data_IF_722909689741
#
_entry.id   IF_722909689741
#
_cell.length_a   1.000
_cell.length_b   1.000
_cell.length_c   1.000
_cell.angle_alpha   90.00
_cell.angle_beta   90.00
_cell.angle_gamma   90.00
#
_symmetry.space_group_name_H-M   'P 1'
#
loop_
_entity.id
_entity.type
_entity.pdbx_description
1 polymer ?
#
# COMPACT_ATOMS: atom_id res chain seq x y z
N UNK A 1 -17.92 10.44 18.43
CA UNK A 1 -17.24 9.20 17.57
C UNK A 1 -16.61 9.81 16.46
N UNK A 2 -14.60 10.31 16.47
CA UNK A 2 -14.04 10.77 15.28
C UNK A 2 -12.80 10.00 15.51
N UNK A 3 -12.88 8.66 14.95
CA UNK A 3 -11.57 8.21 15.31
C UNK A 3 -10.75 8.34 13.45
N UNK A 4 -10.35 9.72 13.15
CA UNK A 4 -9.36 10.08 12.56
C UNK A 4 -8.13 8.70 12.14
N UNK A 5 -7.18 8.69 11.49
CA UNK A 5 -6.24 8.32 11.31
C UNK A 5 -5.05 8.57 12.26
N UNK A 6 -4.44 8.01 13.00
CA UNK A 6 -4.16 8.44 14.47
C UNK A 6 -2.41 8.92 13.63
N UNK A 7 -1.71 9.98 14.13
CA UNK A 7 -0.94 10.50 13.24
C UNK A 7 0.66 9.79 13.82
N UNK A 8 1.41 9.76 12.71
CA UNK A 8 2.46 8.80 12.95
C UNK A 8 3.18 9.65 14.37
N UNK A 9 3.11 9.63 14.89
CA UNK A 9 3.92 10.18 16.61
C UNK A 9 4.78 9.23 16.65
N UNK A 10 6.41 9.22 16.08
CA UNK A 10 7.31 8.75 16.54
C UNK A 10 7.81 8.81 18.24
N UNK A 11 6.65 8.58 19.02
CA UNK A 11 7.33 8.62 21.09
C UNK A 11 7.75 7.40 20.77
N UNK A 12 9.71 7.86 20.91
CA UNK A 12 10.12 7.48 22.06
C UNK A 12 9.98 5.64 22.13
N UNK A 13 10.57 4.95 21.74
CA UNK A 13 11.77 3.30 21.82
C UNK A 13 11.17 2.72 23.84
N UNK A 14 10.32 2.10 23.91
CA UNK A 14 10.09 1.08 24.24
C UNK A 14 10.72 -0.22 23.29
N UNK A 15 12.21 -0.31 23.43
CA UNK A 15 12.29 -1.45 23.06
C UNK A 15 12.00 -2.70 23.26
N UNK A 16 11.06 -3.47 22.87
CA UNK A 16 10.58 -4.68 23.35
C UNK A 16 11.97 -5.68 23.07
N UNK A 17 12.25 -6.07 24.89
CA UNK A 17 13.25 -6.67 24.57
C UNK A 17 12.76 -8.26 24.43
N UNK A 18 12.30 -8.26 23.10
CA UNK A 18 12.09 -10.16 22.81
C UNK A 18 12.69 -10.59 21.59
N UNK A 19 13.36 -11.85 22.46
CA UNK A 19 14.09 -12.07 21.67
C UNK A 19 13.28 -13.04 20.36
N UNK A 20 13.65 -13.73 19.21
CA UNK A 20 12.77 -14.52 18.69
C UNK A 20 14.05 -15.54 18.37
N UNK A 21 12.96 -16.94 18.82
CA UNK A 21 14.07 -18.13 18.27
C UNK A 21 13.63 -18.95 17.28
N UNK A 22 14.10 -19.04 16.13
CA UNK A 22 13.85 -19.72 14.74
C UNK A 22 14.22 -21.08 15.73
N UNK A 23 13.39 -22.10 15.16
CA UNK A 23 13.84 -23.06 15.05
C UNK A 23 13.38 -24.09 13.88
N UNK A 24 14.03 -25.45 13.11
CA UNK A 24 14.00 -26.28 12.64
C UNK A 24 14.28 -25.26 10.58
N UNK A 25 15.03 -24.27 10.90
CA UNK A 25 15.63 -23.58 9.76
C UNK A 25 16.62 -24.75 8.70
N UNK A 26 16.43 -24.93 7.62
CA UNK A 26 17.95 -25.42 6.66
C UNK A 26 18.96 -25.35 7.18
N UNK A 27 19.80 -26.48 7.52
CA UNK A 27 21.48 -26.15 7.43
C UNK A 27 21.84 -25.08 6.49
N UNK A 28 21.52 -25.06 5.37
CA UNK A 28 22.06 -24.56 4.23
C UNK A 28 21.78 -23.21 3.96
N UNK A 29 20.61 -22.88 4.22
CA UNK A 29 19.56 -21.53 4.20
C UNK A 29 20.34 -20.93 5.35
N UNK A 30 20.66 -21.31 6.69
CA UNK A 30 21.51 -20.76 7.76
C UNK A 30 23.13 -19.99 7.40
N UNK A 31 23.87 -20.77 6.52
CA UNK A 31 25.13 -20.51 5.71
C UNK A 31 24.72 -19.48 5.19
N UNK A 32 23.86 -19.35 3.98
CA UNK A 32 23.64 -18.30 3.37
C UNK A 32 23.32 -17.27 3.74
N UNK A 33 22.42 -17.14 4.86
CA UNK A 33 22.48 -15.91 5.61
C UNK A 33 23.68 -15.25 6.22
N UNK A 34 24.48 -16.30 6.44
CA UNK A 34 25.85 -15.96 7.19
C UNK A 34 26.33 -15.16 6.23
N UNK A 35 27.09 -15.68 4.89
CA UNK A 35 27.63 -15.12 3.72
C UNK A 35 26.96 -13.97 3.58
N UNK A 36 25.46 -13.91 3.63
CA UNK A 36 24.95 -12.33 3.27
C UNK A 36 25.10 -11.48 4.08
N UNK A 37 24.88 -11.86 5.61
CA UNK A 37 26.01 -10.96 6.49
C UNK A 37 26.79 -10.52 6.61
N UNK A 38 27.52 -11.35 6.51
CA UNK A 38 29.27 -11.75 6.47
C UNK A 38 29.41 -10.51 5.02
N UNK A 39 28.67 -10.27 4.08
CA UNK A 39 28.91 -9.44 2.93
C UNK A 39 28.22 -8.12 3.54
N UNK A 40 27.68 -7.65 4.03
CA UNK A 40 26.56 -6.49 4.84
C UNK A 40 27.60 -6.21 5.79
N UNK A 41 28.90 -6.65 6.70
CA UNK A 41 28.99 -6.73 7.29
C UNK A 41 28.64 -6.17 8.74
N UNK A 42 27.76 -7.13 8.89
CA UNK A 42 26.28 -6.94 10.12
C UNK A 42 26.82 -8.25 10.55
N UNK A 43 25.81 -8.66 11.78
CA UNK A 43 25.80 -9.66 12.47
C UNK A 43 24.42 -10.27 11.62
N UNK A 44 24.39 -12.22 11.65
CA UNK A 44 23.38 -12.77 11.59
C UNK A 44 22.01 -12.00 12.16
N UNK A 45 21.90 -11.49 13.99
CA UNK A 45 20.89 -11.07 14.11
C UNK A 45 20.43 -10.06 13.58
N UNK A 46 21.25 -9.15 12.97
CA UNK A 46 20.92 -7.33 12.69
C UNK A 46 20.46 -8.03 11.42
N UNK A 47 21.38 -8.69 10.62
CA UNK A 47 20.94 -9.20 8.90
C UNK A 47 19.45 -9.79 8.99
N UNK A 48 18.93 -10.42 10.01
CA UNK A 48 17.74 -11.11 10.07
C UNK A 48 16.69 -10.15 11.05
N UNK A 49 17.25 -9.32 11.53
CA UNK A 49 16.09 -8.21 12.01
C UNK A 49 15.69 -6.97 10.84
N UNK A 50 16.94 -6.78 10.17
CA UNK A 50 16.46 -5.85 8.94
C UNK A 50 15.53 -6.29 7.70
N UNK A 51 15.96 -7.90 8.07
CA UNK A 51 15.05 -8.62 7.05
C UNK A 51 13.64 -8.27 7.37
N UNK A 52 13.18 -9.07 8.62
CA UNK A 52 11.99 -8.90 9.24
C UNK A 52 11.36 -7.58 8.83
N UNK A 53 12.03 -6.46 9.30
CA UNK A 53 11.69 -4.93 9.39
C UNK A 53 11.64 -4.49 7.60
N UNK A 54 12.18 -4.89 6.42
CA UNK A 54 12.08 -4.99 5.23
C UNK A 54 10.53 -5.63 4.43
N UNK A 55 10.41 -6.70 5.20
CA UNK A 55 9.72 -7.06 4.81
C UNK A 55 8.10 -7.12 5.15
N UNK A 56 7.91 -6.44 6.42
CA UNK A 56 7.09 -5.60 7.29
C UNK A 56 6.76 -4.57 6.39
N UNK A 57 7.34 -3.47 6.12
CA UNK A 57 7.10 -2.31 5.46
C UNK A 57 6.81 -2.66 4.27
N UNK A 58 7.38 -3.74 3.26
CA UNK A 58 7.20 -4.14 2.08
C UNK A 58 5.75 -4.14 2.11
N UNK A 59 5.09 -5.02 2.86
CA UNK A 59 4.21 -5.66 2.87
C UNK A 59 2.89 -4.34 3.01
N UNK A 60 3.43 -3.64 3.99
CA UNK A 60 2.53 -1.98 4.23
C UNK A 60 2.61 -1.53 2.97
N UNK A 61 3.76 -1.17 2.41
CA UNK A 61 3.54 -0.34 0.94
C UNK A 61 2.95 -1.36 -0.08
N UNK A 62 2.90 -2.76 -0.42
CA UNK A 62 1.80 -3.05 -1.27
C UNK A 62 0.80 -3.40 -1.44
N UNK A 63 -0.03 -3.26 -0.07
CA UNK A 63 -1.24 -2.68 0.29
C UNK A 63 -1.56 -1.45 0.46
N UNK A 64 -1.20 -0.71 0.25
CA UNK A 64 -1.04 1.18 0.11
C UNK A 64 -1.53 1.41 -1.33
N UNK A 65 -0.17 0.46 -1.81
CA UNK A 65 -0.50 0.84 -3.69
C UNK A 65 -1.68 -0.14 -4.42
N UNK A 66 -1.99 -1.34 -3.62
CA UNK A 66 -3.15 -1.86 -4.15
C UNK A 66 -4.71 -1.26 -3.74
N UNK A 67 -4.57 -0.53 -2.41
CA UNK A 67 -5.51 0.27 -2.20
C UNK A 67 -5.99 1.48 -2.75
N UNK A 68 -4.57 2.29 -3.48
CA UNK A 68 -4.38 3.30 -4.13
C UNK A 68 -5.02 3.33 -5.64
N UNK A 69 -4.42 1.71 -6.05
CA UNK A 69 -5.06 1.52 -7.40
C UNK A 69 -6.36 1.82 -7.36
N UNK A 70 -7.49 0.65 -6.25
CA UNK A 70 -8.69 0.19 -6.36
C UNK A 70 -9.75 1.72 -6.07
N UNK A 71 -8.87 2.59 -5.75
CA UNK A 71 -9.46 4.24 -5.52
C UNK A 71 -9.19 4.84 -6.79
N UNK A 72 -8.41 5.06 -7.59
CA UNK A 72 -8.25 5.41 -8.84
C UNK A 72 -9.21 4.49 -9.48
N UNK A 73 -9.57 3.14 -9.78
CA UNK A 73 -9.68 2.59 -10.93
C UNK A 73 -11.57 3.31 -10.35
N UNK A 74 -11.83 3.41 -9.03
CA UNK A 74 -13.34 4.07 -8.93
C UNK A 74 -13.98 5.48 -8.92
N UNK A 75 -12.60 6.33 -9.11
CA UNK A 75 -12.63 7.42 -9.45
C UNK A 75 -12.84 8.24 -10.89
N UNK A 76 -11.85 6.60 -11.66
CA UNK A 76 -12.21 6.86 -13.33
C UNK A 76 -13.51 6.49 -13.61
N UNK A 77 -14.37 5.14 -12.78
CA UNK A 77 -15.21 4.52 -13.66
C UNK A 77 -16.69 5.66 -13.13
N UNK A 78 -16.25 6.73 -12.04
CA UNK A 78 -17.23 7.91 -11.54
C UNK A 78 -16.98 8.83 -12.18
N UNK A 79 -15.79 9.11 -13.49
CA UNK A 79 -15.93 10.23 -13.68
C UNK A 79 -16.10 9.88 -15.52
N UNK A 80 -15.99 8.60 -15.71
CA UNK A 80 -16.52 8.22 -17.39
C UNK A 80 -18.13 8.31 -17.00
N UNK A 81 -18.85 7.16 -15.84
CA UNK A 81 -20.51 7.86 -15.22
C UNK A 81 -20.90 9.00 -15.59
N UNK A 82 -19.91 10.20 -15.16
CA UNK A 82 -20.26 11.44 -14.76
C UNK A 82 -20.23 12.24 -16.21
N UNK A 83 -19.08 12.34 -17.28
CA UNK A 83 -18.75 12.62 -17.92
C UNK A 83 -20.18 11.60 -19.25
N UNK A 84 -20.14 10.60 -19.07
CA UNK A 84 -21.63 9.97 -19.91
C UNK A 84 -22.95 10.61 -19.90
N UNK A 85 -23.33 10.94 -18.35
CA UNK A 85 -24.37 11.46 -17.98
C UNK A 85 -24.46 12.98 -18.14
N UNK A 86 -23.37 13.87 -18.49
CA UNK A 86 -23.41 15.13 -19.13
C UNK A 86 -23.52 15.08 -20.58
N UNK A 87 -23.31 14.29 -21.06
CA UNK A 87 -23.21 13.82 -22.28
C UNK A 87 -24.78 13.56 -23.04
N UNK A 88 -25.15 12.51 -22.36
CA UNK A 88 -26.89 12.57 -22.15
C UNK A 88 -27.58 13.56 -22.00
N UNK A 89 -27.43 14.62 -21.14
CA UNK A 89 -27.93 15.47 -20.89
C UNK A 89 -28.08 16.69 -21.64
N UNK A 90 -26.75 17.18 -22.39
CA UNK A 90 -26.06 17.99 -23.08
C UNK A 90 -27.20 17.49 -24.75
N UNK A 91 -27.44 16.26 -25.06
CA UNK A 91 -27.85 16.13 -25.92
C UNK A 91 -29.53 15.72 -26.00
N UNK A 92 -29.99 15.80 -24.80
CA UNK A 92 -31.84 16.09 -24.45
C UNK A 92 -31.87 17.46 -24.75
N UNK A 93 -31.11 18.08 -24.06
CA UNK A 93 -30.90 19.58 -23.86
C UNK A 93 -31.03 20.38 -25.36
N UNK A 94 -30.01 19.69 -26.13
CA UNK A 94 -30.24 20.57 -27.44
C UNK A 94 -31.20 19.96 -28.43
N UNK A 95 -31.13 18.70 -28.10
CA UNK A 95 -33.02 18.57 -28.74
C UNK A 95 -33.82 18.92 -28.36
N UNK A 96 -34.13 19.81 -27.12
CA UNK A 96 -35.17 20.67 -26.96
C UNK A 96 -35.52 22.31 -27.42
N UNK A 97 -33.96 22.67 -27.75
CA UNK A 97 -33.57 23.90 -28.29
C UNK A 97 -34.50 23.62 -29.81
N UNK A 98 -34.22 22.51 -30.89
CA UNK A 98 -34.78 22.27 -31.98
C UNK A 98 -36.18 22.16 -32.05
N UNK A 99 -36.93 22.22 -31.06
CA UNK A 99 -38.57 22.46 -31.13
C UNK A 99 -39.12 23.29 -30.98
N UNK A 100 -38.60 24.50 -30.45
CA UNK A 100 -39.31 25.89 -30.25
C UNK A 100 -39.05 27.02 -31.30
N UNK A 101 -38.52 26.39 -32.79
CA UNK A 101 -38.92 27.19 -33.87
C UNK A 101 -39.49 26.74 -34.68
N UNK A 102 -40.77 26.26 -34.85
CA UNK A 102 -42.02 26.33 -35.60
C UNK A 102 -43.39 26.79 -34.95
#
# INVERSE_FOLDING_TARGET
>A
MDSGPIPYVILQEEWCEMDILLRGVDPMAIKKIDELALQQNVSRSRYLINMIQNFTALEEFKNFEDRYLSALEKNLLVIEKNTDVLQKFLDTFGALEENDET
#
